data_IF_688460506405
#
_entry.id   IF_688460506405
#
_cell.length_a   1.000
_cell.length_b   1.000
_cell.length_c   1.000
_cell.angle_alpha   90.00
_cell.angle_beta   90.00
_cell.angle_gamma   90.00
#
_symmetry.space_group_name_H-M   'P 1'
#
loop_
_entity.id
_entity.type
_entity.pdbx_description
1 polymer ?
#
# COMPACT_ATOMS: atom_id res chain seq x y z
N UNK A 1 33.41 -25.47 17.01
CA UNK A 1 32.33 -24.14 17.85
C UNK A 1 32.31 -23.08 16.90
N UNK A 2 31.43 -23.78 15.43
CA UNK A 2 30.90 -22.31 14.87
C UNK A 2 29.43 -21.63 14.59
N UNK A 3 28.93 -21.22 15.49
CA UNK A 3 27.62 -20.38 15.47
C UNK A 3 27.38 -19.87 14.20
N UNK A 4 25.99 -20.80 13.66
CA UNK A 4 25.38 -20.08 12.48
C UNK A 4 24.81 -18.87 12.83
N UNK A 5 24.92 -18.02 11.99
CA UNK A 5 23.77 -16.76 12.20
C UNK A 5 22.38 -16.99 11.32
N UNK A 6 21.84 -17.09 12.62
CA UNK A 6 20.05 -17.01 12.21
C UNK A 6 19.93 -15.69 11.81
N UNK A 7 19.42 -15.38 10.63
CA UNK A 7 19.23 -13.83 10.23
C UNK A 7 17.38 -13.43 11.24
N UNK A 8 18.03 -12.37 12.17
CA UNK A 8 16.93 -12.24 12.91
C UNK A 8 15.65 -11.45 11.83
N UNK A 9 14.40 -11.81 12.81
CA UNK A 9 13.13 -11.34 12.05
C UNK A 9 12.94 -10.19 11.28
N UNK A 10 13.25 -9.79 10.45
CA UNK A 10 12.88 -8.55 10.13
C UNK A 10 11.26 -7.73 10.64
N UNK A 11 11.19 -6.74 10.97
CA UNK A 11 9.49 -5.81 11.85
C UNK A 11 8.84 -6.08 10.98
N UNK A 12 7.59 -6.32 12.04
CA UNK A 12 6.10 -7.01 11.59
C UNK A 12 5.14 -5.72 11.21
N UNK A 13 6.10 -4.50 10.73
CA UNK A 13 4.88 -3.22 9.61
C UNK A 13 5.36 -3.07 8.69
N UNK A 14 5.76 -4.10 7.41
CA UNK A 14 5.66 -4.17 6.10
C UNK A 14 4.51 -4.03 5.93
N UNK A 15 3.71 -3.25 5.54
CA UNK A 15 1.88 -3.01 4.89
C UNK A 15 2.25 -3.10 3.37
N UNK A 16 1.28 -3.79 2.92
CA UNK A 16 1.31 -4.75 1.86
C UNK A 16 0.99 -3.88 0.21
N UNK A 17 1.73 -3.83 -0.77
CA UNK A 17 2.02 -3.18 -1.95
C UNK A 17 0.99 -3.52 -3.27
N UNK A 18 -0.22 -2.81 -3.27
CA UNK A 18 -0.95 -2.97 -4.57
C UNK A 18 -0.92 -3.56 -6.09
N UNK A 19 1.50 -3.27 -6.44
CA UNK A 19 1.02 -3.00 -7.98
C UNK A 19 2.66 -3.42 -8.41
N UNK A 20 2.78 -4.72 -8.29
CA UNK A 20 3.41 -5.84 -8.99
C UNK A 20 2.67 -6.46 -9.29
N UNK A 21 1.43 -5.78 -10.24
CA UNK A 21 0.74 -6.31 -11.44
C UNK A 21 1.61 -5.91 -12.86
N UNK A 22 2.30 -6.93 -13.35
CA UNK A 22 2.69 -6.10 -14.96
C UNK A 22 2.22 -5.89 -15.56
N UNK A 23 2.71 -5.23 -16.77
CA UNK A 23 1.41 -5.14 -17.68
C UNK A 23 1.26 -5.80 -18.80
N UNK A 24 1.64 -6.90 -18.39
CA UNK A 24 1.38 -8.54 -19.29
C UNK A 24 0.24 -9.07 -18.82
N UNK A 25 -0.50 -8.51 -17.27
CA UNK A 25 -1.45 -9.17 -17.04
C UNK A 25 -0.91 -10.35 -15.55
N UNK A 26 -1.95 -11.04 -15.03
CA UNK A 26 -1.50 -11.79 -13.71
C UNK A 26 -1.27 -13.16 -14.44
N UNK A 27 -0.08 -13.53 -14.57
CA UNK A 27 0.31 -14.97 -14.85
C UNK A 27 0.20 -15.86 -14.06
N UNK A 28 -0.40 -17.14 -13.82
CA UNK A 28 0.28 -18.27 -12.50
C UNK A 28 1.62 -18.28 -13.12
N UNK A 29 2.35 -19.00 -12.02
CA UNK A 29 3.69 -19.37 -12.39
C UNK A 29 3.61 -20.55 -13.15
N UNK A 30 4.53 -20.78 -14.44
CA UNK A 30 4.59 -21.74 -15.05
C UNK A 30 5.87 -22.56 -13.93
N UNK A 31 5.64 -23.78 -14.41
CA UNK A 31 6.85 -24.63 -14.31
C UNK A 31 7.23 -24.74 -12.45
N UNK A 32 6.62 -24.54 -11.51
CA UNK A 32 7.08 -24.99 -10.27
C UNK A 32 6.21 -26.11 -9.27
N UNK A 33 6.99 -26.61 -8.75
CA UNK A 33 6.23 -28.23 -7.83
C UNK A 33 4.82 -27.79 -7.34
N UNK A 34 4.17 -28.65 -7.05
CA UNK A 34 2.67 -28.82 -5.82
C UNK A 34 3.21 -28.32 -5.05
N UNK A 35 4.22 -29.21 -4.45
CA UNK A 35 4.53 -28.79 -3.29
C UNK A 35 5.16 -27.09 -3.19
N UNK A 36 5.71 -26.69 -3.60
CA UNK A 36 6.25 -25.09 -3.61
C UNK A 36 5.43 -24.37 -3.36
N UNK A 37 4.10 -24.58 -5.03
CA UNK A 37 2.87 -23.32 -4.61
C UNK A 37 2.07 -23.65 -3.30
N UNK A 38 1.97 -24.81 -3.05
CA UNK A 38 1.10 -24.95 -1.79
C UNK A 38 1.73 -24.70 -0.29
N UNK A 39 3.02 -24.48 -0.10
CA UNK A 39 4.18 -24.04 0.39
C UNK A 39 3.85 -22.35 0.60
N UNK A 40 4.29 -21.91 -0.57
CA UNK A 40 3.92 -20.34 -0.98
C UNK A 40 2.54 -19.91 -0.30
N UNK A 41 1.22 -20.65 -0.57
CA UNK A 41 0.24 -20.53 -0.18
C UNK A 41 -0.13 -20.39 1.42
N UNK A 42 0.66 -21.52 2.14
CA UNK A 42 0.80 -21.15 3.42
C UNK A 42 1.73 -20.04 4.39
N UNK A 43 3.07 -19.86 3.17
CA UNK A 43 3.14 -18.82 3.90
C UNK A 43 2.36 -17.48 3.76
N UNK A 44 1.96 -17.39 2.62
CA UNK A 44 1.23 -15.99 2.47
C UNK A 44 -0.32 -15.92 3.72
N UNK A 45 -0.80 -16.73 3.99
CA UNK A 45 -1.90 -17.01 4.72
C UNK A 45 -1.58 -16.84 6.28
N UNK A 46 0.12 -17.37 6.49
CA UNK A 46 0.57 -16.75 7.74
C UNK A 46 1.09 -16.06 8.11
N UNK A 47 1.95 -14.88 6.92
CA UNK A 47 1.45 -13.64 6.98
C UNK A 47 0.37 -13.15 7.08
N UNK A 48 -0.26 -13.41 6.78
CA UNK A 48 -2.21 -13.14 6.69
C UNK A 48 -2.01 -12.79 8.29
N UNK A 49 -2.18 -14.42 8.47
CA UNK A 49 -2.62 -14.23 10.55
C UNK A 49 -1.96 -13.62 10.95
N UNK A 50 -0.85 -13.11 10.55
CA UNK A 50 0.40 -12.15 11.86
C UNK A 50 -0.41 -11.08 12.00
N UNK A 51 -1.21 -10.70 11.48
CA UNK A 51 -1.61 -9.14 10.74
C UNK A 51 -3.05 -9.01 11.19
N UNK A 52 -3.52 -10.52 11.38
CA UNK A 52 -5.39 -10.55 11.27
C UNK A 52 -6.18 -10.37 10.18
N UNK A 53 -5.70 -10.13 8.61
CA UNK A 53 -6.38 -9.96 7.78
C UNK A 53 -5.68 -10.61 6.11
N UNK A 54 -6.35 -10.56 5.52
CA UNK A 54 -5.59 -11.09 4.11
C UNK A 54 -4.80 -10.10 3.54
N UNK A 55 -3.43 -10.40 2.91
CA UNK A 55 -2.35 -9.80 2.61
C UNK A 55 -1.55 -10.66 1.57
N UNK A 56 -1.27 -10.12 0.35
CA UNK A 56 -0.74 -10.67 -0.65
C UNK A 56 0.19 -10.16 -0.69
N UNK A 57 1.41 -10.57 -0.58
CA UNK A 57 2.87 -10.21 -0.47
C UNK A 57 3.38 -9.52 -2.06
N UNK A 58 3.91 -8.68 -1.50
CA UNK A 58 4.42 -8.33 -3.41
C UNK A 58 5.74 -9.29 -3.99
N UNK A 59 5.63 -9.67 -5.12
CA UNK A 59 4.94 -9.46 -6.32
C UNK A 59 3.54 -9.98 -6.48
N UNK A 60 2.55 -8.97 -6.53
CA UNK A 60 1.18 -9.75 -6.34
C UNK A 60 0.51 -10.62 -7.14
N UNK A 61 1.39 -10.40 -8.53
CA UNK A 61 1.17 -10.83 -9.50
C UNK A 61 1.21 -13.14 -9.24
N UNK A 62 2.87 -12.64 -8.83
CA UNK A 62 3.03 -14.29 -8.28
C UNK A 62 2.08 -14.62 -6.67
N UNK A 63 1.87 -14.02 -6.22
CA UNK A 63 0.74 -14.08 -5.07
C UNK A 63 -0.64 -14.75 -4.87
N UNK A 64 -1.35 -14.25 -6.31
CA UNK A 64 -2.21 -14.39 -6.66
C UNK A 64 -1.89 -15.71 -7.88
N UNK A 65 -0.86 -15.44 -8.38
CA UNK A 65 -1.06 -16.84 -9.22
C UNK A 65 -0.66 -18.10 -7.84
N UNK A 66 -0.19 -17.83 -7.44
CA UNK A 66 0.31 -18.99 -6.30
C UNK A 66 -1.67 -19.59 -5.60
N UNK A 67 -2.38 -18.83 -5.50
CA UNK A 67 -3.21 -18.69 -4.55
C UNK A 67 -4.32 -19.45 -5.41
N UNK A 68 -4.11 -18.76 -7.20
CA UNK A 68 -4.94 -19.77 -7.98
C UNK A 68 -4.94 -20.95 -8.26
N UNK A 69 -3.64 -21.45 -8.07
CA UNK A 69 -2.89 -22.73 -8.49
C UNK A 69 -2.91 -23.68 -7.69
N UNK A 70 -3.85 -23.13 -5.96
CA UNK A 70 -4.04 -23.67 -4.97
C UNK A 70 -5.76 -24.42 -5.69
N UNK A 71 -6.31 -22.78 -5.63
CA UNK A 71 -7.54 -23.86 -6.50
C UNK A 71 -7.65 -24.65 -7.69
N UNK A 72 -6.64 -24.62 -8.64
CA UNK A 72 -6.53 -25.78 -9.63
C UNK A 72 -6.26 -27.15 -9.10
N UNK A 73 -5.09 -27.16 -8.26
CA UNK A 73 -5.05 -28.57 -7.41
C UNK A 73 -5.71 -29.18 -6.71
N UNK A 74 -7.00 -28.30 -6.31
CA UNK A 74 -8.73 -28.30 -5.83
C UNK A 74 -9.60 -29.09 -6.77
N UNK A 75 -9.29 -28.58 -8.06
CA UNK A 75 -10.25 -29.10 -8.78
C UNK A 75 -9.68 -30.46 -9.79
N UNK A 76 -8.75 -30.67 -9.46
CA UNK A 76 -7.72 -32.16 -10.20
C UNK A 76 -8.17 -33.19 -9.03
N UNK A 77 -8.15 -32.82 -7.99
CA UNK A 77 -8.66 -33.60 -6.56
C UNK A 77 -7.20 -34.27 -5.67
N UNK A 78 -7.07 -33.70 -4.58
CA UNK A 78 -5.54 -34.37 -3.42
C UNK A 78 -5.52 -35.46 -4.03
N UNK A 79 -6.28 -36.33 -4.16
CA UNK A 79 -6.24 -37.95 -3.99
C UNK A 79 -5.53 -38.59 -5.41
N UNK A 80 -5.30 -37.67 -6.63
CA UNK A 80 -4.48 -37.75 -7.59
C UNK A 80 -2.45 -37.98 -7.24
N UNK A 81 -2.23 -37.87 -6.22
CA UNK A 81 -1.25 -37.76 -5.13
C UNK A 81 -1.43 -38.86 -4.24
N UNK A 82 -0.86 -39.97 -4.44
CA UNK A 82 -0.86 -41.14 -4.14
C UNK A 82 -0.22 -41.56 -2.42
N UNK A 83 -0.90 -42.60 -1.84
CA UNK A 83 -0.54 -43.01 -0.79
C UNK A 83 0.15 -42.56 0.84
N UNK A 84 0.15 -43.25 1.45
CA UNK A 84 0.25 -42.69 2.97
C UNK A 84 1.11 -41.95 3.40
N UNK A 85 1.08 -40.66 3.87
CA UNK A 85 2.18 -39.45 4.42
C UNK A 85 2.45 -38.31 3.47
N UNK A 86 1.55 -38.13 1.96
CA UNK A 86 1.80 -37.15 0.99
C UNK A 86 2.41 -36.08 1.79
N UNK A 87 3.70 -35.37 1.59
CA UNK A 87 3.56 -34.43 2.18
C UNK A 87 2.68 -33.13 1.35
N UNK A 88 2.28 -33.09 0.03
CA UNK A 88 1.30 -32.18 -0.16
C UNK A 88 0.06 -32.39 0.41
N UNK A 89 -0.34 -33.43 0.64
CA UNK A 89 -1.75 -33.74 1.53
C UNK A 89 -1.49 -32.49 2.72
N UNK A 90 -0.67 -32.86 3.72
CA UNK A 90 0.01 -32.30 5.51
C UNK A 90 -0.12 -30.77 5.13
N UNK A 91 0.37 -30.47 3.81
CA UNK A 91 0.55 -28.84 3.75
C UNK A 91 -0.49 -28.42 3.27
N UNK A 92 -1.30 -29.35 2.44
CA UNK A 92 -2.90 -28.47 2.24
C UNK A 92 -3.60 -28.52 3.50
N UNK A 93 -3.64 -29.65 4.40
CA UNK A 93 -4.47 -29.82 6.00
C UNK A 93 -4.16 -28.69 6.54
N UNK A 94 -2.67 -28.22 6.63
CA UNK A 94 -1.84 -26.89 7.06
C UNK A 94 -2.74 -25.61 6.63
N UNK A 95 -2.68 -25.52 5.68
CA UNK A 95 -3.11 -24.36 4.79
C UNK A 95 -4.83 -24.28 5.00
N UNK A 96 -5.57 -25.74 5.14
CA UNK A 96 -7.14 -25.21 5.76
C UNK A 96 -7.03 -24.92 6.99
N UNK A 97 -6.27 -25.42 8.06
CA UNK A 97 -6.17 -24.91 9.03
C UNK A 97 -5.66 -23.49 9.54
N UNK A 98 -4.95 -22.89 8.48
CA UNK A 98 -4.47 -21.39 8.92
C UNK A 98 -5.88 -20.61 7.98
N UNK A 99 -6.16 -21.14 7.22
CA UNK A 99 -7.31 -20.14 6.85
C UNK A 99 -9.10 -20.31 7.54
N UNK A 100 -8.62 -21.25 8.64
CA UNK A 100 -9.75 -21.18 9.66
C UNK A 100 -9.28 -20.39 10.69
N UNK A 101 -8.18 -20.36 11.09
CA UNK A 101 -7.36 -19.70 12.25
C UNK A 101 -7.90 -18.03 11.59
N UNK A 102 -7.20 -17.81 10.47
CA UNK A 102 -7.57 -16.65 10.17
C UNK A 102 -8.99 -15.76 9.79
N UNK A 103 -10.22 -16.56 8.97
CA UNK A 103 -11.24 -16.53 9.22
C UNK A 103 -11.74 -16.36 11.19
N UNK A 104 -11.17 -16.76 11.49
CA UNK A 104 -11.78 -16.78 13.06
C UNK A 104 -11.22 -15.27 13.77
N UNK A 105 -10.13 -14.90 13.43
CA UNK A 105 -9.29 -13.88 13.66
C UNK A 105 -10.01 -12.66 13.59
N UNK A 106 -10.59 -12.66 11.70
CA UNK A 106 -11.14 -11.77 10.94
C UNK A 106 -12.79 -11.57 11.43
N UNK A 107 -13.54 -12.55 11.97
CA UNK A 107 -14.84 -12.53 12.96
C UNK A 107 -14.41 -12.04 14.09
N UNK A 108 -13.85 -12.48 14.76
CA UNK A 108 -13.49 -11.86 16.02
C UNK A 108 -13.45 -10.49 15.93
N UNK A 109 -12.86 -9.81 14.73
CA UNK A 109 -12.88 -8.72 14.64
C UNK A 109 -13.82 -8.02 14.57
N UNK A 110 -14.83 -8.68 13.52
CA UNK A 110 -16.25 -8.35 12.99
C UNK A 110 -17.42 -8.39 14.36
N UNK A 111 -17.42 -9.00 14.81
CA UNK A 111 -17.66 -9.01 16.15
C UNK A 111 -17.94 -8.26 17.00
N UNK A 112 -16.62 -7.46 18.01
CA UNK A 112 -16.29 -6.51 17.85
C UNK A 112 -16.76 -5.53 17.57
N UNK A 113 -17.10 -5.77 16.05
CA UNK A 113 -17.24 -4.25 15.92
C UNK A 113 -18.84 -4.10 15.14
N UNK A 114 -19.88 -5.45 15.99
CA UNK A 114 -21.09 -5.16 15.65
C UNK A 114 -21.85 -4.15 15.79
N UNK A 115 -21.80 -3.11 16.86
CA UNK A 115 -22.13 -1.91 17.25
C UNK A 115 -23.11 -1.11 16.05
N UNK A 116 -22.07 -1.15 15.28
CA UNK A 116 -22.13 -0.46 13.94
C UNK A 116 -22.89 -0.59 12.36
N UNK A 117 -23.40 -2.11 12.32
CA UNK A 117 -23.20 -3.18 11.58
C UNK A 117 -24.65 -3.14 11.25
N UNK A 118 -26.16 -3.42 12.25
CA UNK A 118 -27.16 -3.63 12.43
C UNK A 118 -27.82 -2.56 11.37
N UNK A 119 -27.23 -1.30 11.22
CA UNK A 119 -27.76 -0.13 10.87
C UNK A 119 -27.31 0.38 9.56
N UNK A 120 -26.63 0.03 8.66
CA UNK A 120 -26.38 -0.08 7.25
C UNK A 120 -26.38 -0.95 6.02
N UNK A 121 -26.91 -0.23 5.07
CA UNK A 121 -27.29 -0.83 3.35
C UNK A 121 -25.43 -1.62 3.45
N UNK A 122 -24.94 -1.16 3.60
CA UNK A 122 -23.55 -1.46 3.30
C UNK A 122 -23.19 -3.15 3.74
N UNK A 123 -23.57 -3.43 5.37
CA UNK A 123 -24.00 -4.33 5.77
C UNK A 123 -24.23 -5.64 4.84
N UNK A 124 -25.31 -5.26 4.43
CA UNK A 124 -25.88 -6.55 3.92
C UNK A 124 -25.52 -6.41 3.05
N UNK A 125 -25.15 -5.80 1.91
CA UNK A 125 -25.04 -5.61 0.36
C UNK A 125 -23.55 -6.44 0.23
N UNK A 126 -22.70 -6.14 0.92
CA UNK A 126 -21.17 -6.50 1.34
C UNK A 126 -20.98 -7.45 2.16
N UNK A 127 -20.64 -7.15 3.52
CA UNK A 127 -19.97 -8.24 4.62
C UNK A 127 -20.39 -9.41 4.31
N UNK A 128 -22.31 -9.26 4.19
CA UNK A 128 -23.05 -10.21 4.24
C UNK A 128 -22.47 -11.63 3.17
N UNK A 129 -22.59 -11.09 2.04
CA UNK A 129 -21.88 -11.78 0.31
C UNK A 129 -20.51 -12.10 0.64
N UNK A 130 -19.62 -11.41 0.99
CA UNK A 130 -17.94 -12.00 1.43
C UNK A 130 -18.33 -12.82 2.24
N UNK A 131 -18.84 -12.82 4.02
CA UNK A 131 -19.03 -13.55 4.36
C UNK A 131 -19.23 -15.13 3.63
N UNK A 132 -20.77 -15.22 2.81
CA UNK A 132 -21.23 -16.02 1.97
C UNK A 132 -20.49 -16.91 1.48
N UNK A 133 -19.64 -16.23 0.28
CA UNK A 133 -18.70 -16.61 -0.13
C UNK A 133 -17.67 -17.02 0.26
N UNK A 134 -17.10 -17.15 1.73
CA UNK A 134 -15.82 -17.85 2.19
C UNK A 134 -16.53 -18.50 2.78
N UNK A 135 -17.70 -18.53 3.09
CA UNK A 135 -18.01 -19.94 3.62
C UNK A 135 -18.30 -21.30 2.65
N UNK A 136 -18.49 -20.58 1.27
CA UNK A 136 -18.63 -21.76 0.37
C UNK A 136 -17.15 -22.20 -0.10
N UNK A 137 -16.16 -21.41 -0.02
CA UNK A 137 -14.93 -21.65 -0.63
C UNK A 137 -14.25 -22.64 0.91
N UNK A 138 -14.46 -21.80 1.51
CA UNK A 138 -13.82 -22.96 2.77
C UNK A 138 -14.53 -24.55 2.82
N UNK A 139 -15.76 -25.13 2.85
CA UNK A 139 -16.68 -26.11 2.74
C UNK A 139 -15.73 -26.78 1.36
N UNK A 140 -15.13 -26.33 0.49
CA UNK A 140 -14.31 -26.40 -0.67
C UNK A 140 -12.88 -27.26 0.08
N UNK A 141 -12.21 -26.64 1.17
CA UNK A 141 -11.27 -26.70 1.63
C UNK A 141 -11.47 -28.03 2.30
N UNK A 142 -12.40 -27.61 3.29
CA UNK A 142 -12.82 -28.95 4.27
C UNK A 142 -12.78 -29.97 3.30
N UNK A 143 -14.17 -30.76 2.47
CA UNK A 143 -14.56 -31.19 1.46
C UNK A 143 -13.08 -32.42 0.72
N UNK A 144 -12.37 -31.50 0.67
CA UNK A 144 -10.72 -31.55 0.33
C UNK A 144 -10.05 -32.96 0.88
N UNK A 145 -10.46 -32.09 1.98
CA UNK A 145 -9.58 -33.36 3.35
C UNK A 145 -10.32 -34.42 3.49
N UNK A 146 -11.90 -34.79 4.03
CA UNK A 146 -12.52 -35.41 3.78
C UNK A 146 -12.63 -36.59 3.40
N UNK A 147 -12.23 -36.85 1.57
CA UNK A 147 -12.26 -37.80 0.82
C UNK A 147 -12.97 -38.10 0.62
N UNK A 148 -14.76 -37.73 0.15
CA UNK A 148 -15.48 -37.94 0.08
C UNK A 148 -16.11 -37.26 -1.60
N UNK A 149 -15.80 -37.95 -2.98
CA UNK A 149 -15.80 -37.68 -4.24
C UNK A 149 -17.07 -36.89 -4.20
N UNK A 150 -18.08 -37.49 -3.76
CA UNK A 150 -19.46 -36.80 -4.10
C UNK A 150 -19.69 -35.43 -3.24
N UNK A 151 -19.24 -35.62 -2.36
CA UNK A 151 -19.47 -34.08 -1.09
C UNK A 151 -18.34 -33.33 -2.03
N UNK A 152 -17.16 -33.25 -2.52
CA UNK A 152 -16.39 -32.51 -3.01
C UNK A 152 -16.57 -31.56 -4.03
N UNK A 153 -17.11 -32.70 -5.02
CA UNK A 153 -17.84 -32.26 -6.25
C UNK A 153 -19.11 -31.22 -5.77
N UNK A 154 -19.99 -31.55 -5.13
CA UNK A 154 -21.22 -30.75 -4.85
C UNK A 154 -20.50 -29.45 -4.00
N UNK A 155 -19.70 -29.15 -3.10
CA UNK A 155 -18.80 -28.25 -2.73
C UNK A 155 -18.54 -27.19 -3.56
N UNK A 156 -17.54 -27.72 -4.74
CA UNK A 156 -17.09 -26.79 -5.71
C UNK A 156 -18.41 -26.24 -6.68
N UNK A 157 -19.28 -27.33 -6.86
CA UNK A 157 -20.77 -26.80 -7.53
C UNK A 157 -21.30 -25.56 -7.01
N UNK A 158 -21.34 -25.55 -5.30
CA UNK A 158 -22.29 -25.16 -4.83
C UNK A 158 -21.65 -23.69 -4.42
N UNK A 159 -20.04 -23.73 -4.14
CA UNK A 159 -19.31 -22.27 -4.69
C UNK A 159 -19.21 -21.61 -5.83
N UNK A 160 -19.05 -22.27 -6.73
CA UNK A 160 -19.50 -22.11 -8.18
C UNK A 160 -20.40 -20.96 -8.72
N UNK A 161 -21.66 -21.69 -8.20
CA UNK A 161 -23.21 -21.44 -8.18
C UNK A 161 -23.09 -20.21 -7.51
N UNK A 162 -22.62 -20.11 -6.27
CA UNK A 162 -22.50 -18.78 -5.06
C UNK A 162 -21.73 -17.74 -6.33
N UNK A 163 -20.25 -17.78 -6.78
CA UNK A 163 -19.81 -16.75 -7.20
C UNK A 163 -20.14 -16.70 -8.69
N UNK A 164 -21.60 -17.54 -9.28
CA UNK A 164 -22.23 -16.77 -10.45
C UNK A 164 -23.22 -15.65 -9.97
N UNK A 165 -23.69 -16.12 -8.57
CA UNK A 165 -24.94 -15.50 -8.27
C UNK A 165 -24.53 -14.18 -7.77
N UNK A 166 -23.39 -13.79 -7.04
CA UNK A 166 -22.92 -12.78 -6.63
C UNK A 166 -21.11 -12.81 -7.32
N UNK A 167 -20.81 -12.23 -8.02
CA UNK A 167 -19.61 -12.27 -8.12
C UNK A 167 -18.34 -11.67 -7.19
N UNK A 168 -17.48 -12.01 -7.44
CA UNK A 168 -16.68 -10.92 -6.13
C UNK A 168 -15.89 -9.86 -6.50
N UNK A 169 -15.69 -9.83 -8.12
CA UNK A 169 -15.61 -8.53 -9.11
C UNK A 169 -17.02 -7.21 -8.67
N UNK A 170 -18.79 -8.06 -8.46
CA UNK A 170 -19.58 -6.93 -8.42
C UNK A 170 -19.48 -6.58 -7.17
N UNK A 171 -19.40 -7.39 -5.92
CA UNK A 171 -19.27 -6.96 -4.45
C UNK A 171 -18.06 -5.95 -4.35
N UNK A 172 -17.08 -5.91 -4.76
CA UNK A 172 -16.08 -5.03 -5.18
C UNK A 172 -16.56 -3.34 -6.08
N UNK A 173 -17.13 -3.71 -7.14
CA UNK A 173 -17.55 -2.42 -7.70
C UNK A 173 -19.05 -1.96 -6.33
N UNK A 174 -19.42 -2.55 -5.90
CA UNK A 174 -20.16 -2.41 -5.18
C UNK A 174 -19.91 -1.60 -3.68
N UNK A 175 -18.90 -1.84 -3.27
CA UNK A 175 -18.19 -1.23 -2.00
C UNK A 175 -17.60 -0.18 -2.61
N UNK A 176 -16.94 -0.03 -3.59
CA UNK A 176 -16.12 1.42 -4.50
C UNK A 176 -17.93 2.51 -4.66
N UNK A 177 -18.60 1.68 -5.31
CA UNK A 177 -20.31 2.63 -5.49
C UNK A 177 -20.67 3.27 -4.19
N UNK A 178 -20.85 2.21 -3.14
CA UNK A 178 -21.34 2.67 -1.84
C UNK A 178 -20.56 3.58 -1.22
N UNK A 179 -18.94 3.80 -1.04
CA UNK A 179 -18.21 4.72 -0.71
C UNK A 179 -18.15 5.62 -1.20
N UNK A 180 -18.55 6.00 -2.76
CA UNK A 180 -17.93 7.29 -3.42
C UNK A 180 -19.27 8.31 -3.30
N UNK A 181 -20.68 7.83 -2.65
CA UNK A 181 -21.76 8.45 -2.04
C UNK A 181 -22.06 8.25 -0.72
N UNK A 182 -21.90 9.88 -0.12
CA UNK A 182 -21.58 10.51 1.08
C UNK A 182 -22.75 9.63 2.23
N UNK A 183 -24.40 9.60 1.40
CA UNK A 183 -25.27 9.09 2.20
C UNK A 183 -25.41 7.25 2.76
N UNK A 184 -24.52 6.88 1.45
CA UNK A 184 -24.45 5.70 1.65
C UNK A 184 -22.62 4.84 2.03
N UNK A 185 -21.54 5.87 2.66
CA UNK A 185 -20.58 5.69 2.68
C UNK A 185 -20.33 5.70 4.27
N UNK A 186 -20.42 4.38 4.94
CA UNK A 186 -20.62 4.08 6.42
C UNK A 186 -19.51 4.52 7.31
N UNK A 187 -18.15 4.91 6.68
CA UNK A 187 -16.92 6.16 7.22
C UNK A 187 -17.45 7.27 7.33
N UNK A 188 -18.32 7.55 6.37
CA UNK A 188 -18.60 9.10 6.08
C UNK A 188 -19.73 9.37 7.73
N UNK A 189 -20.44 8.21 7.74
CA UNK A 189 -21.49 8.40 8.38
C UNK A 189 -21.14 8.12 9.78
N UNK A 190 -20.17 7.25 10.27
CA UNK A 190 -19.29 7.25 11.37
C UNK A 190 -18.68 8.14 11.95
N UNK A 191 -17.79 9.04 11.16
CA UNK A 191 -17.56 10.19 11.66
C UNK A 191 -18.65 11.44 11.97
N UNK A 192 -19.57 11.74 11.05
CA UNK A 192 -20.33 12.07 11.33
C UNK A 192 -20.99 12.23 12.58
N UNK A 193 -21.53 11.08 13.11
CA UNK A 193 -22.11 10.75 14.04
C UNK A 193 -20.92 10.74 15.77
N UNK A 194 -19.80 10.55 15.20
CA UNK A 194 -18.83 10.54 16.47
C UNK A 194 -18.26 11.62 16.28
N UNK A 195 -18.34 12.58 17.57
CA UNK A 195 -17.99 14.01 17.99
C UNK A 195 -16.52 14.05 18.13
N UNK A 196 -15.85 12.87 18.88
CA UNK A 196 -14.97 12.79 19.90
C UNK A 196 -13.71 11.79 19.08
N UNK A 197 -13.92 10.57 18.39
CA UNK A 197 -13.38 9.37 18.26
C UNK A 197 -13.14 9.28 16.61
N UNK A 198 -13.12 10.46 16.12
CA UNK A 198 -12.91 10.25 14.47
C UNK A 198 -11.67 9.68 13.70
N UNK A 199 -10.65 9.92 14.08
CA UNK A 199 -9.39 9.01 13.99
C UNK A 199 -9.57 7.38 14.19
N UNK A 200 -10.33 6.99 15.16
CA UNK A 200 -10.72 6.05 15.29
C UNK A 200 -11.46 5.23 14.53
N UNK A 201 -12.43 5.92 14.15
CA UNK A 201 -13.28 5.50 12.85
C UNK A 201 -12.68 5.57 11.96
N UNK A 202 -11.84 6.29 11.29
CA UNK A 202 -11.33 6.13 10.61
C UNK A 202 -10.39 5.40 10.04
N UNK A 203 -9.33 4.60 11.30
CA UNK A 203 -8.68 3.63 11.42
C UNK A 203 -9.30 2.12 11.00
N UNK A 204 -10.56 2.43 12.03
CA UNK A 204 -11.59 1.27 11.53
C UNK A 204 -12.09 1.23 10.26
N UNK A 205 -12.75 1.72 9.70
CA UNK A 205 -12.95 1.74 8.41
C UNK A 205 -12.13 1.23 7.43
N UNK A 206 -10.92 1.91 7.74
CA UNK A 206 -10.04 1.61 6.32
C UNK A 206 -9.34 0.36 6.52
N UNK A 207 -9.36 -0.12 7.80
CA UNK A 207 -9.05 -1.84 8.06
C UNK A 207 -10.43 -2.75 7.74
N UNK A 208 -11.66 -2.49 8.10
CA UNK A 208 -12.78 -3.20 7.04
C UNK A 208 -12.66 -2.99 5.76
N UNK A 209 -13.01 -1.97 4.93
CA UNK A 209 -12.54 -1.78 3.30
C UNK A 209 -11.54 -2.40 2.91
N UNK A 210 -10.23 -3.06 3.21
CA UNK A 210 -9.28 -3.45 3.01
C UNK A 210 -9.37 -5.08 3.27
N UNK A 211 -10.07 -5.49 4.32
CA UNK A 211 -10.09 -6.53 4.44
C UNK A 211 -11.15 -7.53 3.90
N UNK A 212 -11.89 -7.04 3.33
CA UNK A 212 -13.22 -6.83 2.24
C UNK A 212 -12.72 -7.22 0.76
N UNK A 213 -11.54 -6.49 0.65
CA UNK A 213 -11.22 -6.39 -0.76
C UNK A 213 -10.43 -7.24 -0.90
N UNK A 214 -9.47 -7.71 0.27
CA UNK A 214 -8.63 -8.68 -0.14
C UNK A 214 -9.11 -10.33 0.24
N UNK A 215 -10.23 -10.56 0.99
CA UNK A 215 -10.97 -11.51 1.28
C UNK A 215 -11.76 -11.72 -0.50
N UNK A 216 -12.05 -10.70 -1.42
CA UNK A 216 -12.61 -10.68 -2.43
C UNK A 216 -11.87 -11.36 -3.54
N UNK A 217 -10.37 -10.76 -2.83
CA UNK A 217 -9.11 -11.34 -4.28
C UNK A 217 -8.61 -12.19 -3.83
N UNK A 218 -8.66 -13.30 -2.85
CA UNK A 218 -8.41 -14.34 -2.37
C UNK A 218 -9.40 -15.28 -3.03
N UNK A 219 -11.11 -14.90 -2.81
CA UNK A 219 -12.27 -15.52 -3.05
C UNK A 219 -11.76 -15.85 -4.54
N UNK A 220 -11.85 -14.72 -5.35
CA UNK A 220 -11.32 -14.86 -7.00
C UNK A 220 -10.13 -15.36 -7.14
N UNK A 221 -9.59 -15.52 -6.55
CA UNK A 221 -8.25 -16.40 -6.96
C UNK A 221 -8.41 -17.69 -6.74
N UNK A 222 -8.76 -18.42 -6.26
CA UNK A 222 -9.39 -19.80 -5.43
C UNK A 222 -10.14 -20.19 -6.44
N UNK A 223 -11.14 -19.67 -6.97
CA UNK A 223 -12.17 -19.35 -8.10
C UNK A 223 -11.87 -19.42 -9.14
N UNK A 224 -10.64 -18.81 -9.55
CA UNK A 224 -10.15 -18.78 -10.91
C UNK A 224 -8.98 -19.97 -11.08
N UNK A 225 -8.64 -20.77 -10.51
CA UNK A 225 -8.53 -21.68 -10.04
C UNK A 225 -9.17 -22.90 -10.47
N UNK A 226 -9.93 -23.09 -9.21
CA UNK A 226 -11.41 -24.05 -9.40
C UNK A 226 -11.94 -24.31 -10.46
N UNK A 227 -12.29 -23.26 -11.93
CA UNK A 227 -13.47 -23.38 -11.97
C UNK A 227 -13.20 -22.02 -13.07
N UNK A 228 -12.16 -21.51 -13.77
CA UNK A 228 -12.24 -20.49 -14.73
C UNK A 228 -10.86 -20.47 -15.49
N UNK A 229 -10.08 -21.58 -15.39
CA UNK A 229 -9.18 -21.79 -15.88
C UNK A 229 -8.06 -20.99 -15.84
N UNK A 230 -8.08 -20.91 -14.68
CA UNK A 230 -6.63 -19.52 -14.70
C UNK A 230 -7.01 -17.99 -14.84
N UNK A 231 -7.83 -17.92 -14.82
CA UNK A 231 -8.24 -16.33 -15.76
C UNK A 231 -8.57 -15.46 -14.69
N UNK A 232 -7.10 -14.63 -14.30
CA UNK A 232 -7.09 -13.95 -13.31
C UNK A 232 -7.30 -12.57 -13.74
N UNK A 233 -8.05 -12.30 -14.66
CA UNK A 233 -8.66 -11.25 -14.95
C UNK A 233 -9.82 -10.34 -14.21
N UNK A 234 -10.49 -11.06 -13.65
CA UNK A 234 -11.29 -10.35 -12.57
C UNK A 234 -10.07 -10.00 -11.46
N UNK A 235 -9.42 -10.78 -10.67
CA UNK A 235 -8.33 -10.29 -9.87
C UNK A 235 -7.80 -9.12 -9.64
N UNK A 236 -7.45 -8.79 -11.38
CA UNK A 236 -6.69 -7.38 -11.69
C UNK A 236 -7.68 -6.11 -11.48
N UNK A 237 -8.77 -6.61 -11.66
CA UNK A 237 -10.18 -5.34 -11.54
C UNK A 237 -10.01 -5.12 -10.35
N UNK A 238 -10.51 -6.45 -9.64
CA UNK A 238 -10.84 -6.03 -8.05
C UNK A 238 -9.54 -5.17 -7.18
N UNK A 239 -8.40 -5.96 -7.51
CA UNK A 239 -7.04 -4.99 -7.28
C UNK A 239 -7.44 -2.89 -7.54
N UNK A 240 -7.55 -3.17 -8.55
CA UNK A 240 -8.09 -1.65 -9.40
C UNK A 240 -9.02 -0.92 -8.51
N UNK A 241 -9.91 -1.60 -8.08
CA UNK A 241 -11.05 -1.37 -7.44
C UNK A 241 -10.66 -1.11 -5.97
N UNK A 242 -9.60 -1.25 -5.30
CA UNK A 242 -9.13 -1.18 -4.54
C UNK A 242 -8.10 0.10 -4.07
N UNK A 243 -7.22 0.56 -5.70
CA UNK A 243 -7.08 1.92 -5.50
C UNK A 243 -8.30 2.90 -5.57
N UNK A 244 -9.27 2.74 -6.32
CA UNK A 244 -10.69 3.81 -6.11
C UNK A 244 -11.30 3.65 -4.39
N UNK A 245 -10.48 2.90 -3.63
CA UNK A 245 -11.46 2.73 -2.47
C UNK A 245 -10.42 3.35 -1.81
N UNK A 246 -9.00 3.37 -2.22
CA UNK A 246 -8.09 4.15 -1.76
C UNK A 246 -8.03 5.89 -1.73
N UNK A 247 -8.53 6.56 -2.99
CA UNK A 247 -8.25 7.57 -3.67
C UNK A 247 -9.99 8.25 -2.71
N UNK A 248 -10.91 7.23 -2.71
CA UNK A 248 -12.28 7.81 -1.80
C UNK A 248 -12.01 7.77 -0.25
N UNK A 249 -10.92 7.06 0.35
CA UNK A 249 -10.45 7.01 1.70
C UNK A 249 -9.46 8.59 1.46
N UNK A 250 -8.60 9.18 1.29
CA UNK A 250 -8.00 10.13 0.96
C UNK A 250 -8.74 11.14 1.08
N UNK A 251 -9.79 11.32 0.31
CA UNK A 251 -10.69 12.35 -0.24
C UNK A 251 -12.13 12.81 1.18
N UNK A 252 -12.12 11.54 1.71
CA UNK A 252 -12.71 11.86 3.61
C UNK A 252 -11.49 12.27 4.22
N UNK A 253 -10.35 12.10 4.30
CA UNK A 253 -9.43 11.61 4.99
C UNK A 253 -9.33 13.70 4.90
N UNK A 254 -9.24 14.06 4.39
CA UNK A 254 -8.92 15.18 3.70
C UNK A 254 -10.30 16.25 4.36
N UNK A 255 -11.41 15.78 3.54
CA UNK A 255 -12.57 16.66 3.61
C UNK A 255 -12.34 16.82 4.93
N UNK A 256 -12.72 15.56 6.09
CA UNK A 256 -12.83 15.79 7.22
C UNK A 256 -11.13 15.98 8.01
N UNK A 257 -10.58 16.35 7.64
CA UNK A 257 -9.03 16.38 8.63
C UNK A 257 -9.24 15.70 9.62
N UNK A 258 -8.86 14.37 9.51
CA UNK A 258 -8.80 12.96 10.18
C UNK A 258 -8.19 12.41 9.94
N UNK A 259 -7.90 11.70 10.18
CA UNK A 259 -6.70 10.51 10.39
C UNK A 259 -5.26 10.75 10.92
N UNK A 260 -4.34 9.67 10.47
CA UNK A 260 -3.04 9.65 10.73
C UNK A 260 -2.05 10.96 10.45
N UNK A 261 -2.44 11.18 9.11
CA UNK A 261 -1.22 12.23 8.61
C UNK A 261 -1.81 13.65 9.06
N UNK A 262 -3.73 13.75 9.19
CA UNK A 262 -3.79 15.22 9.35
C UNK A 262 -3.14 15.35 11.32
N UNK A 263 -2.88 14.65 12.06
CA UNK A 263 -2.36 14.27 13.54
C UNK A 263 -0.89 14.91 13.47
N UNK A 264 -0.59 14.52 12.55
CA UNK A 264 0.64 14.69 12.01
C UNK A 264 0.63 15.85 11.97
N UNK A 265 0.38 16.93 10.68
CA UNK A 265 0.55 17.76 10.90
C UNK A 265 0.07 18.83 11.64
N UNK A 266 -0.76 18.63 12.35
CA UNK A 266 -1.53 19.65 13.07
C UNK A 266 -0.11 19.38 14.48
N UNK A 267 0.48 18.69 14.41
CA UNK A 267 1.71 18.07 15.76
C UNK A 267 2.98 18.76 15.35
N UNK A 268 2.96 18.69 13.59
CA UNK A 268 4.66 19.11 13.14
C UNK A 268 5.53 20.06 13.49
N UNK A 269 4.15 21.50 13.40
CA UNK A 269 4.94 22.85 14.33
C UNK A 269 5.85 22.39 15.48
N UNK A 270 4.94 21.91 16.19
CA UNK A 270 5.88 21.73 17.81
C UNK A 270 6.74 20.49 17.93
N UNK A 271 7.00 19.43 16.88
CA UNK A 271 7.90 18.34 16.91
C UNK A 271 8.82 19.46 15.99
N UNK A 272 8.56 19.99 14.46
CA UNK A 272 9.95 20.56 14.13
C UNK A 272 10.16 21.82 15.15
N UNK A 273 10.15 22.56 16.00
CA UNK A 273 10.46 23.30 17.01
C UNK A 273 11.40 22.70 18.17
N UNK A 274 11.27 21.22 18.39
CA UNK A 274 11.55 20.32 18.99
C UNK A 274 13.40 20.02 18.55
N UNK A 275 13.45 20.24 16.69
CA UNK A 275 14.29 20.33 16.08
C UNK A 275 15.37 21.21 16.91
N UNK A 276 14.94 22.07 16.94
CA UNK A 276 16.32 23.22 17.28
C UNK A 276 17.14 23.01 18.24
N UNK A 277 17.13 21.96 19.00
CA UNK A 277 17.82 21.56 20.57
C UNK A 277 18.92 20.49 19.93
N UNK A 278 19.13 20.05 18.25
CA UNK A 278 20.03 19.21 17.87
C UNK A 278 20.59 19.88 16.98
N UNK A 279 20.89 21.37 17.09
CA UNK A 279 22.48 21.72 16.67
C UNK A 279 22.44 22.49 15.42
N UNK A 280 23.58 21.85 14.52
CA UNK A 280 23.15 21.90 12.78
C UNK A 280 23.67 20.74 12.14
N UNK A 281 23.48 19.60 12.61
CA UNK A 281 23.49 18.42 12.64
C UNK A 281 22.22 17.92 11.48
N UNK A 282 22.29 18.02 10.19
CA UNK A 282 20.87 17.54 9.06
C UNK A 282 20.43 16.38 9.50
N UNK A 283 21.50 15.33 9.26
CA UNK A 283 21.85 14.20 9.39
C UNK A 283 20.79 13.39 10.63
N UNK A 284 21.14 13.80 12.13
CA UNK A 284 20.34 13.59 13.01
C UNK A 284 18.88 13.74 13.12
N UNK A 285 18.48 15.51 12.53
CA UNK A 285 17.16 16.10 12.23
C UNK A 285 16.10 15.02 11.55
N UNK A 286 17.03 14.53 10.25
CA UNK A 286 16.49 13.69 9.80
C UNK A 286 16.01 12.17 10.08
N UNK A 287 16.66 11.77 10.68
CA UNK A 287 16.46 10.47 11.61
C UNK A 287 15.34 10.77 12.64
N UNK A 288 15.36 11.57 13.22
CA UNK A 288 14.43 12.23 14.27
C UNK A 288 12.63 12.30 13.44
N UNK A 289 13.05 12.75 12.29
CA UNK A 289 11.63 13.24 11.40
C UNK A 289 11.48 11.73 10.60
N UNK A 290 12.14 10.73 10.43
CA UNK A 290 12.05 9.39 9.60
C UNK A 290 10.97 8.82 10.99
N UNK A 291 12.45 8.71 12.23
CA UNK A 291 11.12 7.94 12.75
C UNK A 291 9.67 8.18 13.35
N UNK A 292 9.48 9.57 13.39
CA UNK A 292 8.09 10.07 13.62
C UNK A 292 7.36 9.80 12.39
N UNK A 293 7.98 9.81 11.69
CA UNK A 293 6.79 9.24 10.46
C UNK A 293 6.54 7.70 10.32
N UNK A 294 7.89 6.72 10.61
CA UNK A 294 7.14 5.81 10.44
C UNK A 294 6.72 5.29 11.71
N UNK A 295 6.67 5.82 12.63
CA UNK A 295 5.50 5.32 14.24
C UNK A 295 4.24 5.92 13.73
N UNK A 296 3.85 7.28 13.28
CA UNK A 296 2.55 7.98 13.17
C UNK A 296 2.41 7.50 11.98
N UNK A 297 2.77 7.50 10.53
CA UNK A 297 2.49 7.36 8.99
C UNK A 297 2.70 6.24 8.81
N UNK A 298 2.65 4.96 9.21
CA UNK A 298 3.54 4.15 8.18
C UNK A 298 2.72 3.74 7.19
N UNK A 299 1.83 3.87 6.96
CA UNK A 299 1.08 3.75 5.61
C UNK A 299 1.48 4.28 4.37
N UNK A 300 2.25 5.53 4.50
CA UNK A 300 2.33 6.20 3.39
C UNK A 300 3.57 6.71 3.41
N UNK A 301 4.52 6.89 2.05
CA UNK A 301 5.68 7.25 2.07
C UNK A 301 5.83 8.17 2.06
N UNK A 302 7.23 9.24 2.19
CA UNK A 302 7.60 10.20 2.25
C UNK A 302 8.39 10.64 1.64
N UNK A 303 8.61 11.67 1.10
CA UNK A 303 10.12 12.54 1.26
C UNK A 303 10.00 13.72 2.23
N UNK A 304 11.73 13.77 2.78
CA UNK A 304 11.72 14.93 3.97
C UNK A 304 13.21 15.42 3.57
N UNK A 305 12.81 16.83 3.34
CA UNK A 305 14.20 17.81 3.06
C UNK A 305 14.34 18.67 4.24
N UNK A 306 15.55 19.36 4.31
CA UNK A 306 16.24 19.69 5.43
C UNK A 306 17.23 20.20 4.48
N UNK A 307 16.96 22.07 4.92
CA UNK A 307 17.91 22.87 3.99
C UNK A 307 17.91 23.75 4.65
N UNK A 308 19.21 24.54 4.90
CA UNK A 308 19.52 25.93 4.67
C UNK A 308 18.54 26.94 4.63
N UNK A 309 18.19 28.28 5.29
CA UNK A 309 16.86 29.00 4.78
C UNK A 309 17.43 29.51 3.46
N UNK A 310 16.09 29.73 3.43
CA UNK A 310 16.07 30.62 1.79
C UNK A 310 14.89 31.05 1.40
N UNK A 311 14.93 32.04 0.25
CA UNK A 311 14.02 32.31 -0.36
C UNK A 311 13.51 31.84 -1.22
N UNK A 312 12.01 31.87 -1.32
CA UNK A 312 10.99 31.12 -1.97
C UNK A 312 11.07 31.59 -3.17
N UNK A 313 10.67 30.44 -4.45
CA UNK A 313 10.88 31.04 -6.15
C UNK A 313 12.81 31.18 -6.30
N UNK A 314 13.11 32.09 -5.17
CA UNK A 314 14.69 31.96 -5.64
C UNK A 314 15.50 31.10 -5.49
N UNK A 315 15.56 30.87 -4.51
CA UNK A 315 16.79 29.73 -3.70
C UNK A 315 15.85 28.37 -3.51
N UNK A 316 14.68 27.92 -3.63
CA UNK A 316 13.93 26.76 -3.91
C UNK A 316 12.74 27.57 -3.92
N UNK A 317 11.92 26.35 -4.67
CA UNK A 317 10.77 26.06 -5.52
C UNK A 317 10.01 24.78 -5.38
N UNK A 318 9.07 24.60 -4.78
CA UNK A 318 7.95 23.36 -5.52
C UNK A 318 6.67 23.89 -6.15
N UNK A 319 5.82 22.68 -6.86
CA UNK A 319 4.88 22.60 -7.31
C UNK A 319 4.28 20.92 -6.44
N UNK A 320 3.27 21.81 -6.22
CA UNK A 320 2.65 20.28 -5.45
C UNK A 320 1.23 20.15 -6.32
N UNK A 321 0.62 19.00 -6.37
CA UNK A 321 -0.74 18.87 -6.98
C UNK A 321 -2.06 18.85 -6.07
N UNK A 322 -1.50 18.05 -4.68
CA UNK A 322 -2.64 18.61 -3.51
C UNK A 322 -1.63 19.29 -2.43
N UNK A 323 -1.90 20.34 -2.23
CA UNK A 323 -1.25 21.25 -1.12
C UNK A 323 -1.35 20.20 0.54
N UNK A 324 -2.62 19.50 0.49
CA UNK A 324 -2.48 18.93 1.68
C UNK A 324 -1.76 17.94 2.16
N UNK A 325 -0.91 17.42 0.78
CA UNK A 325 0.01 16.50 0.93
C UNK A 325 2.09 17.16 1.44
N UNK A 326 1.78 18.29 1.77
CA UNK A 326 2.80 18.99 2.38
C UNK A 326 2.46 19.39 3.67
N UNK A 327 3.88 19.52 4.60
CA UNK A 327 3.46 20.41 5.65
C UNK A 327 5.31 21.06 5.68
N UNK A 328 5.34 22.08 5.98
CA UNK A 328 6.69 22.95 6.03
C UNK A 328 6.74 23.63 7.38
N UNK A 329 8.32 23.72 8.10
CA UNK A 329 8.44 24.98 9.01
C UNK A 329 9.88 25.64 8.69
N UNK A 330 9.42 26.87 8.50
CA UNK A 330 10.79 27.70 7.83
C UNK A 330 11.30 28.67 8.80
N UNK A 331 12.80 29.04 8.69
CA UNK A 331 13.40 29.83 9.29
C UNK A 331 14.07 29.67 10.74
N UNK A 332 13.80 28.08 11.38
CA UNK A 332 14.04 27.87 12.47
C UNK A 332 15.58 28.16 12.90
N UNK A 333 15.89 29.09 13.78
CA UNK A 333 17.25 29.02 14.24
C UNK A 333 18.02 28.26 15.23
N UNK A 334 18.48 27.70 14.49
CA UNK A 334 19.72 26.55 15.44
C UNK A 334 20.29 26.75 16.76
N UNK A 335 19.85 26.28 17.53
CA UNK A 335 20.52 26.89 19.52
C UNK A 335 21.70 27.35 19.49
N UNK A 336 22.77 26.39 18.94
CA UNK A 336 24.46 26.56 18.94
C UNK A 336 24.62 27.79 17.96
N UNK A 337 23.75 28.00 16.80
CA UNK A 337 24.04 29.17 16.38
C UNK A 337 22.93 29.94 15.83
N UNK A 338 22.52 30.84 16.69
CA UNK A 338 21.24 31.65 16.74
C UNK A 338 21.23 32.12 15.06
N UNK A 339 22.45 32.64 14.45
CA UNK A 339 22.53 32.93 13.06
C UNK A 339 22.29 32.10 11.82
N UNK A 340 22.38 30.81 11.99
CA UNK A 340 21.69 29.88 10.89
C UNK A 340 20.92 29.46 11.37
N UNK A 341 20.04 30.06 10.52
CA UNK A 341 18.99 28.88 10.56
C UNK A 341 18.68 28.26 9.24
N UNK A 342 17.11 27.00 9.92
CA UNK A 342 17.19 25.58 8.99
C UNK A 342 15.43 25.85 7.91
N UNK A 343 14.89 25.46 7.57
CA UNK A 343 13.97 24.95 6.96
C UNK A 343 13.95 23.12 6.56
N UNK A 344 12.59 23.44 7.05
CA UNK A 344 12.33 21.72 6.40
C UNK A 344 10.69 21.97 6.23
N UNK A 345 11.11 21.00 4.70
CA UNK A 345 9.65 19.99 4.52
C UNK A 345 9.38 19.09 4.17
N UNK A 346 8.18 18.44 4.48
CA UNK A 346 7.76 17.14 4.45
C UNK A 346 7.03 16.99 3.19
N UNK A 347 7.01 16.07 2.91
CA UNK A 347 5.90 15.64 1.73
C UNK A 347 5.41 14.24 1.44
N UNK A 348 4.25 14.20 1.89
CA UNK A 348 3.47 12.96 1.56
C UNK A 348 3.23 12.34 0.12
N UNK A 349 3.78 10.95 -0.47
CA UNK A 349 2.94 10.39 -0.94
C UNK A 349 2.42 9.63 -0.85
N UNK A 350 0.81 9.65 -0.76
CA UNK A 350 -0.27 8.04 -0.46
C UNK A 350 -0.55 7.35 -1.45
N UNK A 351 0.16 7.23 -2.34
CA UNK A 351 0.38 6.16 -3.71
C UNK A 351 2.10 5.53 -3.66
N UNK A 352 3.03 6.44 -3.09
CA UNK A 352 4.36 6.09 -3.55
C UNK A 352 4.92 4.58 -3.49
N UNK A 353 4.36 3.96 -2.06
CA UNK A 353 4.44 2.80 -1.98
C UNK A 353 3.42 1.25 -2.90
N UNK A 354 2.74 2.46 -3.82
CA UNK A 354 1.95 1.30 -4.89
C UNK A 354 2.05 2.11 -6.23
N UNK A 355 3.57 2.53 -6.52
CA UNK A 355 3.47 2.91 -8.03
C UNK A 355 4.32 1.72 -8.19
N UNK A 356 3.93 1.14 -9.63
CA UNK A 356 5.11 0.34 -9.72
C UNK A 356 6.27 0.48 -10.08
N UNK A 357 7.39 -0.72 -10.29
CA UNK A 357 8.47 -0.52 -10.34
C UNK A 357 8.72 -0.06 -11.65
N UNK A 358 8.39 -0.57 -12.72
CA UNK A 358 8.38 0.59 -13.89
C UNK A 358 8.52 1.65 -14.05
N UNK A 359 7.27 2.56 -13.82
CA UNK A 359 6.92 3.95 -13.87
C UNK A 359 8.18 4.78 -12.44
N UNK A 360 8.52 3.48 -11.84
CA UNK A 360 10.37 4.48 -10.75
C UNK A 360 11.30 4.21 -11.94
N UNK A 361 11.41 3.58 -12.57
CA UNK A 361 12.34 2.98 -13.55
C UNK A 361 12.76 4.08 -14.60
N UNK A 362 11.28 4.47 -15.01
CA UNK A 362 10.79 5.52 -16.45
C UNK A 362 11.17 7.14 -16.19
N UNK A 363 10.87 7.29 -14.66
CA UNK A 363 11.14 8.38 -13.88
C UNK A 363 12.41 8.33 -14.00
N UNK A 364 13.63 7.40 -13.40
CA UNK A 364 15.11 7.45 -13.19
C UNK A 364 15.36 8.17 -14.45
N UNK A 365 14.98 7.35 -15.65
CA UNK A 365 15.64 7.06 -16.70
C UNK A 365 15.33 8.89 -17.23
N UNK A 366 14.05 9.18 -16.94
CA UNK A 366 13.56 10.38 -17.54
C UNK A 366 14.79 11.80 -16.99
N UNK A 367 14.93 11.73 -15.52
CA UNK A 367 15.78 12.82 -14.89
C UNK A 367 17.16 12.40 -15.01
N UNK A 368 17.75 11.19 -15.57
CA UNK A 368 19.12 10.79 -15.80
C UNK A 368 19.36 11.83 -16.98
N UNK A 369 18.44 11.67 -17.92
CA UNK A 369 18.49 12.12 -19.37
C UNK A 369 18.76 13.51 -19.27
N UNK A 370 19.92 13.50 -19.52
CA UNK A 370 20.25 15.44 -19.42
C UNK A 370 19.68 16.13 -20.15
N UNK A 371 19.21 16.94 -18.87
CA UNK A 371 17.91 18.17 -19.21
C UNK A 371 18.93 19.43 -19.44
N UNK A 372 19.32 19.57 -20.73
CA UNK A 372 19.38 20.92 -21.52
C UNK A 372 18.62 21.82 -20.42
N UNK A 373 17.99 22.05 -19.15
CA UNK A 373 17.31 23.34 -18.66
C UNK A 373 18.44 24.72 -18.60
N UNK A 374 18.00 25.79 -18.77
CA UNK A 374 19.13 27.23 -18.78
C UNK A 374 19.34 27.45 -16.89
N UNK A 375 20.29 27.64 -16.91
CA UNK A 375 20.71 28.12 -15.68
C UNK A 375 20.38 29.43 -15.44
N UNK A 376 19.60 30.25 -16.52
CA UNK A 376 19.42 31.39 -15.86
C UNK A 376 17.92 31.77 -15.70
N UNK A 377 17.55 30.87 -15.70
CA UNK A 377 15.82 30.53 -15.20
C UNK A 377 15.81 30.41 -13.74
N UNK A 378 14.84 31.43 -13.20
CA UNK A 378 14.41 30.85 -11.58
C UNK A 378 13.92 29.59 -11.51
N UNK A 379 14.12 29.26 -10.32
CA UNK A 379 13.66 27.75 -9.37
C UNK A 379 11.94 27.58 -10.13
N UNK A 380 11.51 28.95 -10.27
CA UNK A 380 9.80 28.45 -10.64
C UNK A 380 10.01 27.69 -11.86
N UNK A 381 10.62 28.68 -12.88
CA UNK A 381 10.71 28.59 -13.93
C UNK A 381 10.98 27.07 -14.38
N UNK A 382 12.03 26.51 -14.01
CA UNK A 382 12.64 25.17 -13.74
C UNK A 382 11.63 24.15 -13.94
N UNK A 383 10.99 24.06 -12.52
CA UNK A 383 9.43 23.64 -11.92
C UNK A 383 8.41 23.20 -13.10
N UNK A 384 8.27 24.70 -13.55
CA UNK A 384 7.28 24.73 -14.51
C UNK A 384 7.19 23.82 -16.13
N UNK A 385 8.98 23.70 -16.35
CA UNK A 385 9.46 23.17 -17.49
C UNK A 385 9.58 21.66 -17.06
N UNK A 386 10.37 21.40 -15.91
CA UNK A 386 10.32 19.95 -15.57
C UNK A 386 8.87 19.36 -15.49
N UNK A 387 7.74 20.15 -14.76
CA UNK A 387 6.38 19.45 -15.26
C UNK A 387 6.01 18.94 -16.32
N UNK A 388 6.51 19.47 -17.25
CA UNK A 388 5.89 18.91 -18.78
C UNK A 388 6.84 17.45 -19.40
N UNK A 389 7.70 17.43 -18.80
CA UNK A 389 9.35 16.49 -18.98
C UNK A 389 8.85 15.40 -18.24
N UNK A 390 8.73 15.21 -16.78
CA UNK A 390 8.20 14.20 -16.13
C UNK A 390 7.10 13.66 -15.54
N UNK A 391 6.39 14.04 -14.52
CA UNK A 391 4.71 14.13 -14.21
C UNK A 391 4.04 15.43 -13.21
N UNK A 392 3.05 15.53 -13.31
CA UNK A 392 2.18 17.06 -12.75
C UNK A 392 1.64 16.52 -11.66
N UNK A 393 1.00 15.65 -11.19
CA UNK A 393 0.26 15.13 -10.55
C UNK A 393 0.68 14.92 -8.50
N UNK A 394 2.21 15.26 -8.31
CA UNK A 394 2.86 14.52 -7.28
C UNK A 394 3.83 15.52 -7.36
N UNK A 395 4.27 15.94 -6.20
CA UNK A 395 5.82 16.80 -6.07
C UNK A 395 6.91 17.16 -7.38
N UNK A 396 7.19 18.09 -7.31
CA UNK A 396 8.00 18.44 -8.36
C UNK A 396 8.63 19.97 -7.52
N UNK A 397 10.04 19.34 -6.84
CA UNK A 397 10.88 20.65 -6.02
C UNK A 397 12.01 20.69 -6.73
N UNK A 398 12.45 22.21 -6.85
CA UNK A 398 14.36 22.47 -6.97
C UNK A 398 14.23 23.07 -5.72
N UNK A 399 15.73 22.57 -5.70
CA UNK A 399 16.41 23.52 -4.35
C UNK A 399 17.84 23.76 -5.20
N UNK A 400 17.84 25.03 -4.52
CA UNK A 400 19.96 25.33 -4.99
C UNK A 400 20.60 24.21 -4.07
N UNK A 401 21.57 24.30 -4.37
CA UNK A 401 22.71 23.00 -3.99
C UNK A 401 23.35 24.07 -3.16
N UNK A 402 23.47 25.39 -3.07
CA UNK A 402 23.89 26.27 -1.91
C UNK A 402 23.38 26.35 -1.01
N UNK A 403 22.15 25.75 -0.73
CA UNK A 403 21.34 25.54 0.36
C UNK A 403 21.62 24.19 1.35
N UNK A 404 22.49 23.46 1.28
CA UNK A 404 22.92 22.37 1.72
C UNK A 404 21.96 21.86 1.65
N UNK A 405 21.28 20.93 0.87
CA UNK A 405 19.92 20.36 1.24
C UNK A 405 20.08 18.77 1.89
N UNK A 406 19.83 18.06 2.58
CA UNK A 406 19.59 16.95 3.46
C UNK A 406 18.06 16.36 2.72
N UNK A 407 18.06 15.27 2.03
CA UNK A 407 17.27 14.87 1.37
C UNK A 407 16.98 13.24 1.33
N UNK A 408 16.26 12.75 2.51
CA UNK A 408 15.52 11.47 3.01
C UNK A 408 14.27 11.11 2.96
N UNK A 409 13.92 9.86 3.31
CA UNK A 409 12.39 9.40 2.65
C UNK A 409 12.25 8.32 3.49
N UNK A 410 10.94 7.81 3.96
CA UNK A 410 10.54 6.86 4.66
C UNK A 410 9.65 6.06 4.00
N UNK A 411 9.26 4.94 4.29
CA UNK A 411 8.45 3.81 4.04
C UNK A 411 7.89 3.49 2.32
N UNK A 412 9.10 3.22 1.85
CA UNK A 412 9.58 3.35 0.42
C UNK A 412 9.66 2.32 -0.27
N UNK A 413 9.59 1.62 -1.57
CA UNK A 413 10.22 0.47 -1.63
C UNK A 413 11.53 0.33 -1.90
N UNK A 414 12.05 -1.19 -1.56
CA UNK A 414 13.46 -1.35 -1.36
C UNK A 414 13.87 -0.82 -3.17
N UNK A 415 13.54 -0.87 -4.15
CA UNK A 415 14.64 -0.40 -5.12
C UNK A 415 14.37 0.88 -5.49
N UNK A 416 13.32 1.69 -4.66
CA UNK A 416 12.90 3.68 -5.06
C UNK A 416 13.89 4.04 -3.76
N UNK A 417 14.29 5.35 -4.31
CA UNK A 417 15.12 6.38 -3.85
C UNK A 417 13.80 7.41 -3.59
N UNK A 418 12.96 6.98 -2.21
CA UNK A 418 11.95 7.69 -2.00
C UNK A 418 10.32 7.50 -2.69
N UNK A 419 9.61 8.03 -2.45
CA UNK A 419 8.40 7.86 -3.08
C UNK A 419 8.46 8.82 -4.59
N UNK A 420 9.79 8.36 -5.38
CA UNK A 420 9.93 8.80 -6.91
C UNK A 420 11.32 9.12 -7.07
N UNK A 421 11.98 9.87 -7.42
CA UNK A 421 12.72 9.87 -7.33
C UNK A 421 13.90 11.68 -6.91
N UNK A 422 14.98 11.46 -6.60
CA UNK A 422 15.69 12.49 -6.72
C UNK A 422 16.88 13.08 -6.82
N UNK A 423 17.87 13.73 -7.51
CA UNK A 423 19.29 13.87 -7.86
C UNK A 423 19.67 14.86 -8.04
N UNK A 424 20.96 15.07 -8.10
CA UNK A 424 21.52 16.10 -8.70
C UNK A 424 22.04 16.69 -9.74
N UNK A 425 21.43 17.95 -10.42
CA UNK A 425 21.45 18.42 -12.00
C UNK A 425 22.16 19.30 -11.77
N UNK A 426 23.33 19.34 -12.84
CA UNK A 426 23.54 20.16 -13.44
C UNK A 426 23.21 21.23 -14.45
N UNK A 427 22.83 22.31 -14.25
CA UNK A 427 21.79 23.37 -15.52
C UNK A 427 22.93 24.29 -15.88
N UNK A 428 22.98 24.31 -17.91
CA UNK A 428 24.06 25.19 -18.23
C UNK A 428 25.12 24.63 -18.96
N UNK A 429 26.15 24.99 -19.66
CA UNK A 429 26.99 24.73 -20.24
C UNK A 429 28.72 24.90 -19.30
N UNK A 430 29.71 23.87 -19.58
CA UNK A 430 31.02 24.15 -18.50
C UNK A 430 30.96 25.30 -17.65
N UNK A 431 30.62 26.55 -18.43
CA UNK A 431 31.19 27.68 -17.76
C UNK A 431 30.44 28.44 -17.24
N UNK A 432 29.04 27.89 -17.00
CA UNK A 432 28.43 28.87 -15.94
C UNK A 432 27.34 28.01 -15.12
N UNK A 433 27.78 26.70 -14.94
CA UNK A 433 27.17 25.27 -14.09
C UNK A 433 26.69 26.11 -12.95
N UNK A 434 25.33 25.71 -12.73
CA UNK A 434 24.48 26.28 -11.91
C UNK A 434 23.97 24.42 -10.84
N UNK A 435 24.52 24.08 -10.00
CA UNK A 435 23.51 22.91 -9.38
C UNK A 435 22.50 23.01 -8.55
N UNK A 436 21.61 22.24 -9.15
CA UNK A 436 20.36 21.90 -7.94
C UNK A 436 19.91 20.94 -7.87
N UNK A 437 19.11 20.18 -6.71
CA UNK A 437 18.56 18.99 -6.43
C UNK A 437 17.68 19.25 -7.04
N UNK A 438 16.92 17.88 -7.46
CA UNK A 438 15.73 17.63 -8.28
C UNK A 438 15.00 16.89 -7.91
N UNK A 439 14.00 17.05 -7.23
CA UNK A 439 13.18 16.02 -6.34
C UNK A 439 11.56 16.13 -7.09
N UNK A 440 11.42 15.11 -7.35
CA UNK A 440 10.27 14.08 -8.28
C UNK A 440 9.56 13.25 -6.97
N UNK A 441 8.02 13.31 -6.25
CA UNK A 441 7.62 12.59 -5.63
C UNK A 441 6.25 12.40 -6.73
N UNK A 442 5.94 11.23 -6.57
CA UNK A 442 4.52 10.68 -7.08
C UNK A 442 2.81 11.27 -5.70
N UNK A 443 1.93 11.21 -6.40
CA UNK A 443 1.20 11.34 -5.27
C UNK A 443 0.98 11.23 -4.43
#
# INVERSE_FOLDING_TARGET
MGEGLIPEPTSPNVLVHGHDIPMNGLQAPADSDTLDKIDGAVQIISGSLAIGMIVTPPPINLACGVLAAVGSFISVGINAFGEKSDPVAEKFKLLTQKLKELEEKIIARFDEMKVFISENKFSMEVIGEVATLKKFMMKVFESSIMNIASDHKLAIENFRKACDLTPPLTIAYTISSLLAQKTTNPLTMAIEKSHKDKEKEVAYWEDVFRTLIWDLVLIECIAAGLFKKENLYHCERIIEESMEIDDILEEIEKSYNVGPWAVFKKEFPNFAEGLIWHGTDKKHRMELVQNELKKKCPRDSFYICIFDSGEFEKDYYYHIDKPHNIVEAKDFASREYGNRKFSIFVYRSYKGTRIAQSEYDWLVKKMKKDPKYDNKKSNKELVELMKKDVRSDGLIAVMSYWKSSYIGFVNCPEYAKGPGNFCMTWLGDHKDRKAIDWIVGFP
#
